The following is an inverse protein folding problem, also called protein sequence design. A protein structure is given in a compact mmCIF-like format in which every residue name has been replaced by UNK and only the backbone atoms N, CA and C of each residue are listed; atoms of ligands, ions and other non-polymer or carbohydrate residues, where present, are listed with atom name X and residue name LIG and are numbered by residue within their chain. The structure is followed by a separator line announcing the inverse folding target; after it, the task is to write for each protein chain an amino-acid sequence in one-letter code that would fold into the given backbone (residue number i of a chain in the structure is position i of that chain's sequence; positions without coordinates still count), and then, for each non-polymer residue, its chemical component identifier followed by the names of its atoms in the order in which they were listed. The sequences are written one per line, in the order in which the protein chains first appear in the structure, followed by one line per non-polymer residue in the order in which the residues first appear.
data_IF_695000458978
#
_entry.id   IF_695000458978
#
_cell.length_a   1.000
_cell.length_b   1.000
_cell.length_c   1.000
_cell.angle_alpha   90.00
_cell.angle_beta   90.00
_cell.angle_gamma   90.00
#
_symmetry.space_group_name_H-M   'P 1'
#
loop_
_entity.id
_entity.type
_entity.pdbx_description
1 polymer ?
#
# COMPACT_ATOMS: atom_id res chain seq x y z
N UNK A 1 -28.21 9.54 -1.04
CA UNK A 1 -28.83 9.92 0.38
C UNK A 1 -27.14 9.67 1.47
N UNK A 2 -26.38 10.44 1.67
CA UNK A 2 -24.78 10.25 2.28
C UNK A 2 -25.72 10.41 4.13
N UNK A 3 -25.60 8.82 4.29
CA UNK A 3 -25.66 9.04 5.86
C UNK A 3 -24.20 8.90 6.35
N UNK A 4 -24.07 9.75 7.21
CA UNK A 4 -22.60 9.85 7.86
C UNK A 4 -23.53 9.47 9.04
N UNK A 5 -22.87 8.16 9.87
CA UNK A 5 -23.25 7.62 11.02
C UNK A 5 -22.47 8.08 12.27
N UNK A 6 -22.36 9.40 12.78
CA UNK A 6 -21.59 9.83 14.21
C UNK A 6 -22.41 9.59 14.85
N UNK A 7 -21.89 8.32 15.91
CA UNK A 7 -22.66 7.96 17.23
C UNK A 7 -22.11 9.28 18.10
N UNK A 8 -22.77 10.03 18.42
CA UNK A 8 -22.46 11.05 19.27
C UNK A 8 -24.01 10.71 19.99
N UNK A 9 -23.60 10.77 21.71
CA UNK A 9 -24.93 10.46 23.05
C UNK A 9 -25.58 11.77 23.53
N UNK A 10 -26.40 12.60 22.51
CA UNK A 10 -26.97 13.56 22.07
C UNK A 10 -27.85 13.55 20.97
N UNK A 11 -29.18 13.85 21.87
CA UNK A 11 -30.42 13.06 20.61
C UNK A 11 -30.68 13.93 19.08
N UNK A 12 -30.45 13.83 18.49
CA UNK A 12 -30.33 14.15 17.33
C UNK A 12 -32.05 13.71 16.76
N UNK A 13 -32.91 14.89 16.42
CA UNK A 13 -33.94 14.76 15.33
C UNK A 13 -33.74 15.12 14.36
N UNK A 14 -33.26 13.68 13.12
CA UNK A 14 -33.28 13.24 12.05
C UNK A 14 -34.60 13.72 11.37
N UNK A 15 -34.62 14.92 10.88
CA UNK A 15 -36.30 15.12 10.09
C UNK A 15 -35.74 14.58 8.81
N UNK A 16 -36.38 13.56 8.26
CA UNK A 16 -36.05 12.46 7.06
C UNK A 16 -37.50 13.39 5.91
N UNK A 17 -37.21 14.54 5.05
CA UNK A 17 -38.51 14.61 4.37
C UNK A 17 -38.32 13.80 2.84
N UNK A 18 -39.38 13.18 2.57
CA UNK A 18 -40.05 12.74 1.04
C UNK A 18 -39.35 13.21 0.09
N UNK A 19 -38.92 13.00 -0.94
CA UNK A 19 -37.92 13.79 -2.07
C UNK A 19 -38.98 13.27 -3.48
N UNK A 20 -39.03 14.19 -4.66
CA UNK A 20 -39.71 13.11 -5.67
C UNK A 20 -38.61 12.14 -6.06
N UNK A 21 -38.77 11.19 -7.20
CA UNK A 21 -38.30 9.72 -7.44
C UNK A 21 -36.74 10.73 -8.21
N UNK A 22 -36.75 11.85 -9.04
CA UNK A 22 -35.85 12.38 -9.97
C UNK A 22 -35.42 13.45 -9.05
N UNK A 23 -35.21 13.76 -7.92
CA UNK A 23 -34.48 14.55 -7.04
C UNK A 23 -33.32 14.36 -6.76
N UNK A 24 -32.55 13.25 -7.01
CA UNK A 24 -30.94 13.22 -7.05
C UNK A 24 -30.55 12.23 -7.93
N UNK A 25 -29.79 12.44 -8.94
CA UNK A 25 -29.48 11.56 -10.18
C UNK A 25 -27.71 11.48 -9.29
N UNK A 26 -27.41 9.93 -9.80
CA UNK A 26 -26.06 9.19 -9.49
C UNK A 26 -25.29 9.65 -10.31
N UNK A 27 -23.94 10.14 -10.16
CA UNK A 27 -23.25 10.69 -11.21
C UNK A 27 -21.96 9.83 -10.67
N UNK A 28 -21.43 8.91 -11.80
CA UNK A 28 -20.39 7.99 -11.27
C UNK A 28 -19.29 8.32 -12.06
N UNK A 29 -19.59 8.83 -13.50
CA UNK A 29 -18.10 9.18 -14.23
C UNK A 29 -18.66 10.69 -15.17
N UNK A 30 -16.86 11.11 -15.58
CA UNK A 30 -16.83 12.79 -15.75
C UNK A 30 -18.49 12.96 -17.03
N UNK A 31 -18.08 12.28 -17.90
CA UNK A 31 -19.46 11.86 -18.99
C UNK A 31 -20.88 11.99 -18.65
N UNK A 32 -21.02 11.21 -17.45
CA UNK A 32 -22.74 11.59 -16.86
C UNK A 32 -22.57 12.51 -16.08
N UNK A 33 -21.35 13.50 -15.74
CA UNK A 33 -21.41 15.51 -14.78
C UNK A 33 -21.15 15.45 -15.81
N UNK A 34 -20.64 16.02 -17.04
CA UNK A 34 -21.04 16.44 -18.41
C UNK A 34 -22.20 16.58 -18.74
N UNK A 35 -22.85 15.73 -19.14
CA UNK A 35 -24.02 15.33 -19.34
C UNK A 35 -24.89 15.86 -18.90
N UNK A 36 -25.20 15.95 -17.46
CA UNK A 36 -25.84 16.58 -16.10
C UNK A 36 -25.70 18.28 -15.88
N UNK A 37 -24.16 18.36 -16.27
CA UNK A 37 -24.14 20.01 -16.46
C UNK A 37 -22.92 20.38 -17.67
N UNK A 38 -23.41 20.37 -18.51
CA UNK A 38 -22.44 20.73 -20.12
C UNK A 38 -21.93 22.11 -19.57
N UNK A 39 -22.33 23.30 -19.04
CA UNK A 39 -22.06 24.39 -18.70
C UNK A 39 -20.59 24.45 -17.45
N UNK A 40 -20.31 23.97 -16.50
CA UNK A 40 -19.78 23.70 -15.24
C UNK A 40 -18.57 23.95 -15.65
N UNK A 41 -18.14 24.96 -15.54
CA UNK A 41 -16.59 25.58 -15.10
C UNK A 41 -15.66 24.60 -14.27
N UNK A 42 -16.47 24.12 -13.59
CA UNK A 42 -16.07 23.35 -12.07
C UNK A 42 -15.07 22.25 -12.87
N UNK A 43 -15.09 21.58 -13.71
CA UNK A 43 -14.68 20.55 -14.03
C UNK A 43 -12.89 20.42 -14.74
N UNK A 44 -12.60 22.00 -14.97
CA UNK A 44 -11.15 22.36 -15.50
C UNK A 44 -10.26 21.99 -14.26
N UNK A 45 -9.57 20.81 -14.27
CA UNK A 45 -8.74 20.46 -12.92
C UNK A 45 -7.26 20.21 -13.85
N UNK A 46 -6.70 21.15 -12.88
CA UNK A 46 -5.51 21.12 -13.23
C UNK A 46 -4.61 19.76 -13.93
N UNK A 47 -5.28 18.79 -13.54
CA UNK A 47 -4.84 17.52 -13.60
C UNK A 47 -5.44 17.35 -15.16
N UNK A 48 -6.57 16.99 -15.75
CA UNK A 48 -6.62 17.01 -16.84
C UNK A 48 -6.26 18.70 -17.82
N UNK A 49 -5.80 19.01 -17.40
CA UNK A 49 -5.01 20.10 -18.33
C UNK A 49 -3.83 19.44 -18.63
N UNK A 50 -3.39 19.24 -17.18
CA UNK A 50 -1.86 18.28 -17.42
C UNK A 50 -2.02 16.94 -18.08
N UNK A 51 -2.60 16.26 -18.54
CA UNK A 51 -2.92 15.34 -19.02
C UNK A 51 -3.06 15.76 -20.75
N UNK A 52 -3.62 16.75 -20.59
CA UNK A 52 -3.66 17.08 -22.27
C UNK A 52 -2.39 17.60 -22.72
N UNK A 53 -1.47 18.36 -21.68
CA UNK A 53 -0.07 18.78 -22.54
C UNK A 53 0.71 17.30 -22.05
N UNK A 54 0.75 16.37 -21.81
CA UNK A 54 1.30 15.04 -21.20
C UNK A 54 1.29 13.88 -22.26
N UNK A 55 0.38 13.83 -22.90
CA UNK A 55 -0.29 13.36 -24.16
C UNK A 55 -0.38 14.25 -25.77
N UNK A 56 -0.34 15.79 -25.86
CA UNK A 56 -0.03 16.55 -26.65
C UNK A 56 -1.30 16.07 -27.26
N UNK A 57 -2.57 16.33 -26.83
CA UNK A 57 -4.09 16.72 -26.88
C UNK A 57 -4.64 17.79 -26.51
N UNK A 58 -6.17 18.17 -26.90
CA UNK A 58 -6.94 18.78 -26.51
C UNK A 58 -7.58 18.08 -25.14
N UNK A 59 -7.87 18.84 -24.14
CA UNK A 59 -8.76 18.31 -22.83
C UNK A 59 -10.08 17.59 -23.36
N UNK A 60 -10.63 17.63 -24.97
CA UNK A 60 -11.88 16.91 -25.40
C UNK A 60 -11.87 16.01 -25.60
N UNK A 61 -10.13 15.28 -25.43
CA UNK A 61 -9.96 14.41 -26.49
C UNK A 61 -9.04 13.27 -24.92
N UNK A 62 -9.27 13.36 -23.63
CA UNK A 62 -9.26 13.24 -22.27
C UNK A 62 -10.84 12.35 -21.96
N UNK A 63 -11.46 11.42 -22.47
CA UNK A 63 -12.65 10.79 -22.17
C UNK A 63 -12.71 9.65 -21.26
N UNK A 64 -14.28 8.93 -20.96
CA UNK A 64 -14.74 8.00 -19.96
C UNK A 64 -13.67 7.91 -19.01
N UNK A 65 -13.94 9.10 -18.05
CA UNK A 65 -13.17 9.25 -16.72
C UNK A 65 -13.86 8.76 -15.87
N UNK A 66 -13.41 7.71 -14.98
CA UNK A 66 -13.98 7.01 -14.09
C UNK A 66 -12.83 7.08 -12.66
N UNK A 67 -13.71 7.45 -11.71
CA UNK A 67 -13.10 7.69 -10.70
C UNK A 67 -13.28 6.14 -9.90
N UNK A 68 -11.42 5.79 -9.60
CA UNK A 68 -11.17 4.80 -8.91
C UNK A 68 -10.81 4.64 -7.16
N UNK A 69 -12.41 3.64 -6.85
CA UNK A 69 -12.70 4.15 -5.52
C UNK A 69 -11.55 3.24 -4.15
N UNK A 70 -9.69 2.78 -5.20
CA UNK A 70 -9.30 1.93 -4.27
C UNK A 70 -8.45 2.74 -4.15
N UNK A 71 -7.90 2.83 -2.52
CA UNK A 71 -6.27 3.44 -1.96
C UNK A 71 -6.76 4.44 -0.91
N UNK A 72 -5.47 3.69 -0.34
CA UNK A 72 -6.06 4.88 1.39
C UNK A 72 -5.31 6.03 1.56
N UNK A 73 -4.43 5.87 0.66
CA UNK A 73 -3.19 7.42 0.24
C UNK A 73 -3.64 8.23 -0.97
N UNK A 74 -4.29 7.53 -1.77
CA UNK A 74 -4.04 8.54 -3.10
C UNK A 74 -5.37 8.31 -3.47
N UNK A 75 -6.22 9.33 -3.76
CA UNK A 75 -7.26 9.45 -5.30
C UNK A 75 -6.99 9.39 -6.66
N UNK A 76 -7.35 8.15 -7.57
CA UNK A 76 -6.83 7.79 -9.06
C UNK A 76 -8.52 8.19 -9.46
N UNK A 77 -7.71 8.40 -11.07
CA UNK A 77 -8.99 7.72 -11.47
C UNK A 77 -8.58 7.67 -12.76
N UNK A 78 -9.02 6.40 -13.31
CA UNK A 78 -9.44 5.77 -15.56
C UNK A 78 -9.38 6.99 -15.82
N UNK A 79 -9.04 6.93 -17.13
CA UNK A 79 -9.46 8.04 -18.62
C UNK A 79 -8.79 7.09 -19.69
N UNK A 80 -9.83 7.31 -20.77
CA UNK A 80 -9.36 7.05 -21.98
C UNK A 80 -8.62 8.53 -22.67
N UNK A 81 -7.02 8.14 -23.87
CA UNK A 81 -6.73 8.85 -24.39
C UNK A 81 -6.05 8.03 -25.78
N UNK A 82 -5.88 8.60 -27.02
CA UNK A 82 -5.82 8.55 -28.15
C UNK A 82 -5.87 6.39 -28.74
N UNK A 83 -6.95 6.26 -27.54
CA UNK A 83 -7.74 4.81 -27.81
C UNK A 83 -7.29 4.14 -26.76
N UNK A 84 -6.24 4.34 -25.95
CA UNK A 84 -5.63 3.51 -24.60
C UNK A 84 -6.38 3.58 -23.92
N UNK A 85 -6.28 3.32 -22.56
CA UNK A 85 -6.61 3.21 -20.89
C UNK A 85 -5.58 3.44 -19.86
N UNK A 86 -5.15 4.38 -19.26
CA UNK A 86 -4.51 4.93 -18.53
C UNK A 86 -5.27 5.12 -16.63
N UNK A 87 -4.53 5.10 -16.07
CA UNK A 87 -4.83 5.57 -14.51
C UNK A 87 -3.83 7.10 -14.65
N UNK A 88 -4.82 8.00 -13.85
CA UNK A 88 -3.80 9.30 -13.37
C UNK A 88 -4.22 9.20 -11.74
N UNK A 89 -2.71 9.17 -11.06
CA UNK A 89 -2.55 9.37 -9.60
C UNK A 89 -2.73 10.71 -9.10
N UNK A 90 -3.69 10.96 -7.67
CA UNK A 90 -3.34 12.41 -7.55
C UNK A 90 -2.81 12.16 -6.03
N UNK A 91 -1.78 12.69 -5.31
CA UNK A 91 -1.97 12.52 -3.89
C UNK A 91 -2.44 12.89 -2.89
N UNK A 92 -3.13 12.25 -1.92
CA UNK A 92 -4.23 12.54 -0.65
C UNK A 92 -3.46 13.41 0.06
N UNK A 93 -4.55 14.35 0.63
CA UNK A 93 -4.15 15.01 1.46
C UNK A 93 -3.27 14.55 2.76
N UNK A 94 -2.70 15.44 3.16
CA UNK A 94 -1.44 14.63 4.19
C UNK A 94 -0.12 13.49 3.40
N UNK A 95 -1.00 13.28 2.50
CA UNK A 95 0.76 12.58 1.91
C UNK A 95 2.15 13.02 1.95
N UNK A 96 2.19 13.94 1.64
CA UNK A 96 3.46 14.76 1.51
C UNK A 96 4.09 14.90 2.63
N UNK A 97 3.88 13.94 4.08
CA UNK A 97 4.10 14.38 5.07
C UNK A 97 4.69 12.45 5.21
N UNK A 98 4.01 11.98 4.67
CA UNK A 98 4.57 10.32 4.67
C UNK A 98 4.95 9.23 3.45
N UNK A 99 5.39 10.51 2.20
CA UNK A 99 5.71 10.02 0.79
C UNK A 99 6.97 10.90 0.47
N UNK A 100 7.97 10.31 0.49
CA UNK A 100 8.99 11.28 -0.33
C UNK A 100 8.67 11.22 -1.63
N UNK A 101 8.59 12.05 -2.69
CA UNK A 101 7.97 11.39 -3.94
C UNK A 101 9.16 11.45 -4.94
N UNK A 102 10.65 12.03 -4.60
CA UNK A 102 11.81 11.92 -5.31
C UNK A 102 11.99 10.21 -5.21
N UNK A 103 12.04 9.93 -4.10
CA UNK A 103 12.38 8.31 -3.67
C UNK A 103 11.55 7.58 -4.26
N UNK A 104 10.26 7.91 -4.49
CA UNK A 104 9.40 7.30 -5.33
C UNK A 104 9.73 7.13 -6.71
N UNK A 105 10.27 8.14 -6.97
CA UNK A 105 10.51 8.41 -8.47
C UNK A 105 11.88 7.18 -8.92
N UNK A 106 13.09 7.36 -7.78
CA UNK A 106 13.74 6.73 -8.26
C UNK A 106 13.76 5.43 -8.04
N UNK A 107 13.13 4.65 -7.44
CA UNK A 107 12.29 3.50 -7.17
C UNK A 107 12.12 2.97 -8.53
N UNK A 108 10.91 3.59 -9.35
CA UNK A 108 10.75 3.24 -10.52
C UNK A 108 12.06 3.55 -11.79
N UNK A 109 12.74 4.65 -11.33
CA UNK A 109 13.40 4.62 -12.24
C UNK A 109 14.60 3.37 -12.42
N UNK A 110 14.87 2.64 -10.84
CA UNK A 110 15.62 1.64 -11.18
C UNK A 110 15.04 0.41 -11.57
N UNK A 111 13.37 -0.06 -11.26
CA UNK A 111 12.60 -1.53 -12.36
C UNK A 111 12.12 -0.45 -13.38
N UNK A 112 12.36 0.21 -14.09
CA UNK A 112 11.88 0.35 -15.29
C UNK A 112 12.72 -0.59 -16.40
N UNK A 113 11.98 -0.94 -17.32
CA UNK A 113 12.52 -1.96 -18.14
C UNK A 113 12.42 -3.59 -17.84
N UNK A 114 12.52 -3.36 -16.56
CA UNK A 114 12.57 -4.96 -16.14
C UNK A 114 11.15 -5.70 -15.96
N UNK A 115 10.37 -5.20 -16.62
CA UNK A 115 9.25 -6.20 -16.76
C UNK A 115 8.49 -6.67 -15.08
N UNK A 116 8.81 -5.92 -14.38
CA UNK A 116 7.97 -5.73 -12.37
C UNK A 116 6.89 -5.18 -12.42
N UNK A 117 6.46 -3.82 -12.50
CA UNK A 117 5.91 -2.45 -11.86
C UNK A 117 5.08 -2.74 -13.35
N UNK A 118 3.77 -1.99 -13.72
CA UNK A 118 3.35 -0.87 -14.90
C UNK A 118 4.24 0.08 -15.40
N UNK A 119 3.95 0.39 -16.59
CA UNK A 119 4.20 1.23 -17.37
C UNK A 119 4.12 2.65 -16.67
N UNK A 120 5.07 3.65 -16.75
CA UNK A 120 5.04 4.72 -16.04
C UNK A 120 5.14 5.48 -17.74
N UNK A 121 4.40 6.35 -17.77
CA UNK A 121 3.68 7.48 -18.73
C UNK A 121 4.38 8.99 -18.36
N UNK A 122 3.75 9.49 -17.17
CA UNK A 122 4.55 10.27 -16.63
C UNK A 122 4.55 10.31 -14.58
N UNK A 123 5.81 11.22 -14.61
CA UNK A 123 5.69 11.72 -13.27
C UNK A 123 6.35 13.22 -12.51
N UNK A 124 5.72 13.33 -11.91
CA UNK A 124 5.57 14.95 -11.22
C UNK A 124 6.43 14.78 -9.62
N UNK A 125 7.74 14.68 -9.29
CA UNK A 125 7.88 14.77 -8.13
C UNK A 125 7.94 15.69 -7.57
N UNK A 126 7.42 17.06 -7.74
CA UNK A 126 6.96 18.43 -6.78
C UNK A 126 5.52 17.73 -6.38
N UNK A 127 4.31 17.68 -7.19
CA UNK A 127 3.07 17.69 -6.70
C UNK A 127 2.82 15.94 -6.68
N UNK A 128 3.02 15.22 -7.27
CA UNK A 128 3.11 13.15 -7.07
C UNK A 128 2.42 13.13 -8.30
N UNK A 129 1.95 14.27 -9.07
CA UNK A 129 1.21 13.33 -10.05
C UNK A 129 1.84 12.09 -10.93
N UNK A 130 1.26 11.39 -11.06
CA UNK A 130 2.00 10.01 -11.55
C UNK A 130 0.76 9.35 -12.94
N UNK A 131 0.84 9.56 -14.01
CA UNK A 131 0.09 8.78 -14.74
C UNK A 131 0.83 7.70 -15.64
N UNK A 132 -0.28 6.12 -15.45
CA UNK A 132 0.67 4.91 -15.87
C UNK A 132 -0.25 4.07 -16.40
N UNK A 133 0.40 3.39 -17.56
CA UNK A 133 -0.33 2.76 -18.81
C UNK A 133 -1.62 1.77 -17.74
N UNK A 134 -3.05 1.76 -17.95
CA UNK A 134 -4.24 0.81 -17.55
C UNK A 134 -3.40 -0.75 -17.80
N UNK A 135 -3.21 -1.64 -16.75
CA UNK A 135 -3.70 -3.44 -17.07
C UNK A 135 -4.50 -3.73 -17.11
N UNK A 136 -5.10 -4.24 -18.63
CA UNK A 136 -6.10 -4.73 -18.80
C UNK A 136 -6.39 -6.47 -18.15
N UNK A 137 -7.21 -6.98 -18.00
CA UNK A 137 -7.98 -8.05 -18.01
C UNK A 137 -7.03 -8.96 -16.20
N UNK A 138 -6.98 -7.89 -15.39
CA UNK A 138 -5.86 -7.91 -13.64
C UNK A 138 -6.84 -8.77 -13.00
N UNK A 139 -6.35 -9.23 -12.25
CA UNK A 139 -6.82 -9.69 -10.29
C UNK A 139 -5.76 -9.42 -9.69
N UNK A 140 -6.46 -8.86 -8.44
CA UNK A 140 -5.54 -9.33 -7.75
C UNK A 140 -4.95 -10.33 -6.87
N UNK A 141 -3.75 -10.50 -6.41
CA UNK A 141 -3.80 -12.11 -5.63
C UNK A 141 -4.34 -12.63 -4.81
N UNK A 142 -5.09 -13.78 -4.69
CA UNK A 142 -6.03 -14.13 -3.40
C UNK A 142 -5.63 -14.50 -2.22
N UNK A 143 -5.09 -13.96 -1.06
CA UNK A 143 -4.10 -14.16 0.01
C UNK A 143 -4.38 -15.71 0.60
N UNK A 144 -5.51 -16.52 0.01
CA UNK A 144 -5.89 -17.81 0.46
C UNK A 144 -5.76 -18.81 -0.47
N UNK A 145 -5.52 -18.66 -1.53
CA UNK A 145 -5.27 -19.45 -2.72
C UNK A 145 -3.69 -19.67 -2.82
N UNK A 146 -3.14 -20.62 -2.08
CA UNK A 146 -1.95 -20.94 -1.85
C UNK A 146 -0.92 -20.97 -3.24
N UNK A 147 -1.68 -21.51 -4.51
CA UNK A 147 -0.84 -21.61 -5.45
C UNK A 147 -0.37 -20.43 -6.14
N UNK A 148 -1.60 -19.40 -5.61
CA UNK A 148 -1.27 -18.09 -6.40
C UNK A 148 -0.43 -17.07 -5.34
N UNK A 149 -0.66 -17.40 -4.11
CA UNK A 149 0.61 -17.29 -3.15
C UNK A 149 2.28 -17.28 -3.58
N UNK A 150 2.34 -18.59 -4.46
CA UNK A 150 3.64 -19.23 -4.04
C UNK A 150 3.98 -18.69 -5.56
N UNK A 151 3.62 -18.29 -6.57
CA UNK A 151 3.82 -17.91 -7.66
C UNK A 151 3.69 -16.18 -7.60
N UNK A 152 3.41 -15.23 -6.18
CA UNK A 152 3.43 -14.02 -5.48
C UNK A 152 5.03 -14.07 -5.17
N UNK A 153 5.50 -14.94 -4.39
CA UNK A 153 6.71 -14.98 -3.48
C UNK A 153 8.02 -15.39 -4.77
N UNK A 154 7.72 -16.11 -6.11
CA UNK A 154 8.30 -16.67 -6.60
C UNK A 154 8.76 -15.29 -7.50
N UNK A 155 8.18 -14.50 -8.07
CA UNK A 155 8.07 -13.27 -8.65
C UNK A 155 8.92 -12.32 -7.12
N UNK A 156 8.10 -11.95 -6.73
CA UNK A 156 9.09 -11.51 -5.31
C UNK A 156 10.65 -11.88 -5.01
N UNK A 157 11.24 -13.13 -5.04
CA UNK A 157 12.29 -13.82 -5.23
C UNK A 157 13.07 -13.21 -6.14
N UNK A 158 12.27 -13.45 -7.41
CA UNK A 158 12.92 -12.80 -8.15
C UNK A 158 13.24 -11.21 -8.42
N UNK A 159 12.07 -10.75 -7.97
CA UNK A 159 12.72 -9.38 -8.01
C UNK A 159 13.94 -9.03 -7.07
N UNK A 160 13.70 -9.33 -5.92
CA UNK A 160 14.96 -9.54 -4.55
C UNK A 160 16.17 -9.71 -5.04
N UNK A 161 16.31 -11.05 -6.30
CA UNK A 161 17.60 -11.49 -6.57
C UNK A 161 17.95 -10.45 -7.45
N UNK A 162 17.26 -9.66 -8.60
CA UNK A 162 18.22 -8.80 -9.11
C UNK A 162 18.71 -7.89 -8.52
N UNK A 163 18.97 -7.26 -7.44
CA UNK A 163 19.88 -6.51 -6.49
C UNK A 163 20.19 -5.37 -6.76
N UNK A 164 18.73 -4.92 -6.86
CA UNK A 164 18.56 -3.28 -7.21
C UNK A 164 19.34 -2.21 -6.42
N UNK A 165 19.29 -1.44 -6.53
CA UNK A 165 20.01 -0.22 -5.61
C UNK A 165 19.06 1.07 -5.71
N UNK A 166 19.07 1.64 -4.63
CA UNK A 166 18.25 3.43 -4.64
C UNK A 166 19.35 3.96 -3.56
N UNK A 167 19.33 5.43 -3.83
CA UNK A 167 20.10 6.15 -2.71
C UNK A 167 19.97 6.39 -1.43
N UNK A 168 18.10 5.73 -1.00
CA UNK A 168 17.38 5.89 -0.17
C UNK A 168 17.25 4.55 1.20
N UNK A 169 17.27 4.56 1.82
CA UNK A 169 16.79 3.53 3.07
C UNK A 169 15.40 3.77 4.02
N UNK A 170 14.55 2.40 3.59
CA UNK A 170 13.12 2.77 4.51
C UNK A 170 13.67 2.02 6.12
N UNK A 171 13.77 2.93 6.63
CA UNK A 171 14.14 2.31 8.41
C UNK A 171 12.87 2.67 9.28
N UNK A 172 12.95 1.08 9.19
CA UNK A 172 11.34 0.57 10.16
C UNK A 172 11.27 1.51 11.37
N UNK A 173 12.36 1.30 11.86
CA UNK A 173 12.45 2.09 13.65
C UNK A 173 12.07 3.59 13.52
N UNK A 174 12.87 4.31 12.13
CA UNK A 174 12.41 5.75 11.98
C UNK A 174 11.35 5.90 11.59
N UNK A 175 10.40 5.27 11.05
CA UNK A 175 9.14 5.02 10.73
C UNK A 175 8.08 5.27 11.64
N UNK A 176 8.71 4.07 12.71
CA UNK A 176 7.79 4.04 13.99
C UNK A 176 7.81 5.07 14.96
N UNK A 177 9.34 6.08 14.88
CA UNK A 177 9.04 6.92 15.74
C UNK A 177 8.63 8.04 15.00
N UNK A 178 8.54 8.21 13.66
CA UNK A 178 7.73 9.34 12.39
C UNK A 178 6.59 9.78 12.86
N UNK A 179 5.73 8.08 13.09
CA UNK A 179 4.17 8.20 13.30
C UNK A 179 3.82 8.24 14.68
N UNK A 180 5.18 8.29 15.54
CA UNK A 180 5.02 9.02 17.28
C UNK A 180 4.46 10.46 16.83
N UNK A 181 5.88 10.63 16.65
CA UNK A 181 6.09 12.34 16.34
C UNK A 181 4.64 13.12 15.65
N UNK A 182 4.04 12.24 14.64
CA UNK A 182 2.52 12.68 14.09
C UNK A 182 1.93 12.81 14.76
N UNK A 183 1.29 11.75 15.76
CA UNK A 183 0.14 11.64 17.07
C UNK A 183 0.68 13.22 18.06
N UNK A 184 1.47 14.07 17.86
CA UNK A 184 1.55 14.92 18.55
C UNK A 184 1.56 14.89 20.10
N UNK A 185 0.60 15.59 21.09
CA UNK A 185 0.55 15.60 22.50
C UNK A 185 -0.34 13.88 22.68
N UNK A 186 -0.94 13.27 21.67
CA UNK A 186 -1.96 12.22 21.73
C UNK A 186 -1.52 11.01 22.15
N UNK A 187 -1.68 10.07 22.76
CA UNK A 187 -0.77 8.81 23.68
C UNK A 187 -1.31 7.39 22.25
N UNK A 188 -0.72 6.47 22.87
CA UNK A 188 -1.50 5.58 21.82
C UNK A 188 -2.90 5.12 22.86
N UNK A 189 -3.79 4.47 22.06
CA UNK A 189 -5.05 3.56 22.56
C UNK A 189 -4.94 2.59 23.44
N UNK A 190 -3.11 1.78 23.25
CA UNK A 190 -3.00 0.49 23.74
C UNK A 190 -2.13 1.26 25.16
N UNK A 191 -2.99 0.37 25.97
CA UNK A 191 -2.42 1.05 27.78
C UNK A 191 -0.82 0.58 27.93
N UNK A 192 -0.51 -0.73 26.99
CA UNK A 192 0.97 -1.01 27.21
C UNK A 192 1.62 -1.14 25.93
N UNK A 193 1.71 0.45 25.55
CA UNK A 193 2.44 0.49 24.09
C UNK A 193 3.86 0.93 24.66
N UNK A 194 4.41 1.51 25.26
CA UNK A 194 5.54 1.94 25.89
C UNK A 194 6.49 0.49 26.22
N UNK A 195 5.78 0.03 26.92
CA UNK A 195 6.24 -1.52 27.19
C UNK A 195 6.45 -2.89 26.17
N UNK A 196 5.51 -2.56 25.06
CA UNK A 196 5.11 -3.39 24.27
C UNK A 196 6.50 -2.74 23.19
N UNK A 197 6.69 -1.62 22.77
CA UNK A 197 7.76 -0.83 22.13
C UNK A 197 8.93 -1.04 22.58
N UNK A 198 9.43 -0.93 23.57
CA UNK A 198 10.68 -1.33 24.72
C UNK A 198 10.96 -2.55 24.58
N UNK A 199 10.12 -3.95 24.07
CA UNK A 199 10.30 -5.13 24.20
C UNK A 199 10.78 -5.26 22.47
N UNK A 200 10.11 -4.42 21.97
CA UNK A 200 10.32 -5.16 20.01
C UNK A 200 12.00 -4.39 20.14
N UNK A 201 12.04 -2.98 20.41
CA UNK A 201 13.12 -2.22 20.32
C UNK A 201 14.03 -3.22 20.30
N UNK A 202 14.27 -4.25 21.45
CA UNK A 202 15.63 -5.37 21.34
C UNK A 202 15.70 -6.17 20.15
N UNK A 203 14.82 -6.69 19.81
CA UNK A 203 14.52 -7.56 18.28
C UNK A 203 15.32 -6.44 17.41
N UNK A 204 15.84 -5.27 17.10
CA UNK A 204 17.42 -4.76 16.37
C UNK A 204 18.24 -4.48 16.32
N UNK A 205 19.11 -5.47 17.66
CA UNK A 205 20.06 -5.62 18.27
C UNK A 205 20.20 -7.43 17.40
N UNK A 206 19.13 -8.20 17.53
CA UNK A 206 19.32 -9.20 16.67
C UNK A 206 19.32 -9.23 15.19
N UNK A 207 18.77 -7.87 14.72
CA UNK A 207 18.32 -8.20 13.25
C UNK A 207 19.51 -7.64 12.91
N UNK A 208 20.41 -6.79 13.83
CA UNK A 208 21.29 -5.73 13.33
C UNK A 208 22.57 -7.01 13.25
N UNK A 209 22.55 -7.68 14.40
CA UNK A 209 23.51 -9.08 14.32
C UNK A 209 24.09 -10.10 13.22
N UNK A 210 22.66 -9.96 12.05
CA UNK A 210 22.94 -10.94 11.08
C UNK A 210 23.36 -10.74 9.90
N UNK A 211 23.24 -9.21 10.35
CA UNK A 211 24.60 -8.64 8.63
C UNK A 211 23.41 -8.90 7.87
N UNK A 212 22.09 -8.04 7.81
CA UNK A 212 20.98 -8.65 6.40
C UNK A 212 21.76 -8.42 5.60
N UNK A 213 21.38 -8.95 4.34
CA UNK A 213 21.58 -8.28 2.95
C UNK A 213 20.57 -7.10 2.40
N UNK A 214 21.07 -6.44 2.06
CA UNK A 214 20.33 -4.91 1.57
C UNK A 214 19.81 -4.67 0.05
N UNK A 215 18.82 -4.44 0.12
CA UNK A 215 18.71 -4.68 -1.43
C UNK A 215 17.05 -3.64 -1.58
N UNK A 216 17.10 -3.36 -2.91
CA UNK A 216 15.58 -2.71 -3.04
C UNK A 216 14.65 -3.89 -2.61
N UNK A 217 13.49 -3.00 -1.81
CA UNK A 217 12.43 -3.84 -0.81
C UNK A 217 11.27 -3.01 -1.69
N UNK A 218 10.37 -4.13 -1.55
CA UNK A 218 9.22 -3.01 -2.08
C UNK A 218 8.70 -2.56 -0.86
N UNK A 219 8.28 -2.81 0.25
CA UNK A 219 7.82 -2.76 1.52
C UNK A 219 6.51 -3.03 2.25
N UNK A 220 5.66 -2.54 0.84
CA UNK A 220 4.21 -2.64 0.79
C UNK A 220 3.63 -3.70 -0.46
N UNK A 221 4.62 -5.10 -0.05
CA UNK A 221 4.26 -5.86 -0.94
C UNK A 221 3.07 -6.91 -0.40
N UNK A 222 1.82 -6.08 -0.41
CA UNK A 222 0.81 -6.74 0.01
C UNK A 222 -0.03 -7.54 -1.21
N UNK A 223 -0.89 -8.28 -0.65
CA UNK A 223 -1.43 -9.14 -1.98
C UNK A 223 -2.29 -8.62 -3.19
N UNK A 224 -2.93 -7.12 -1.99
CA UNK A 224 -3.69 -6.31 -3.64
C UNK A 224 -2.56 -5.67 -4.26
N UNK A 225 -1.00 -5.76 -3.96
CA UNK A 225 -0.20 -4.73 -4.98
C UNK A 225 0.42 -5.97 -6.40
N UNK A 226 0.05 -7.00 -6.10
CA UNK A 226 0.18 -8.07 -7.03
C UNK A 226 -0.73 -8.35 -7.61
N UNK A 227 -0.60 -7.85 -9.37
CA UNK A 227 -1.51 -7.89 -10.18
C UNK A 227 -1.42 -9.42 -11.16
N UNK A 228 -2.08 -10.36 -11.16
CA UNK A 228 -2.20 -11.43 -12.54
C UNK A 228 -2.50 -10.39 -13.77
N UNK A 229 -2.01 -10.84 -14.69
CA UNK A 229 -2.18 -10.27 -15.94
C UNK A 229 -2.53 -11.85 -16.77
N UNK A 230 -3.86 -11.12 -16.51
CA UNK A 230 -4.58 -12.78 -17.80
C UNK A 230 -4.02 -12.59 -19.57
N UNK A 231 -3.18 -12.61 -19.76
CA UNK A 231 -2.70 -12.80 -20.89
C UNK A 231 -3.28 -13.71 -21.69
N UNK A 232 -4.18 -13.97 -23.33
CA UNK A 232 -4.14 -15.45 -23.83
C UNK A 232 -3.22 -16.05 -23.76
N UNK A 233 -2.01 -15.91 -23.72
CA UNK A 233 -0.54 -16.73 -23.65
C UNK A 233 -0.34 -18.29 -22.56
N UNK A 234 -1.63 -17.65 -21.68
CA UNK A 234 -1.89 -18.81 -20.84
C UNK A 234 -0.73 -18.77 -19.98
N UNK A 235 0.43 -17.45 -20.15
CA UNK A 235 1.75 -17.83 -18.73
C UNK A 235 1.17 -16.59 -17.62
N UNK A 236 1.19 -17.07 -16.98
CA UNK A 236 1.25 -15.96 -15.52
C UNK A 236 1.94 -14.96 -16.09
N UNK A 237 1.89 -13.61 -16.37
CA UNK A 237 2.68 -12.08 -15.87
C UNK A 237 1.92 -11.48 -14.65
N UNK A 238 2.71 -11.18 -13.61
CA UNK A 238 2.54 -11.02 -12.06
C UNK A 238 3.18 -9.45 -12.41
N UNK A 239 2.27 -8.41 -12.31
CA UNK A 239 3.55 -7.32 -11.67
C UNK A 239 3.08 -6.71 -10.30
N UNK A 240 4.15 -6.29 -10.29
CA UNK A 240 3.54 -5.67 -8.47
C UNK A 240 3.85 -4.09 -8.63
N UNK A 241 2.85 -3.65 -7.93
CA UNK A 241 2.28 -1.78 -8.12
C UNK A 241 2.55 -1.47 -6.77
N UNK A 242 2.65 0.07 -6.86
CA UNK A 242 2.70 1.17 -5.69
C UNK A 242 3.79 0.88 -4.91
N UNK A 243 4.24 1.48 -5.73
CA UNK A 243 6.02 1.23 -5.42
C UNK A 243 6.46 2.68 -3.79
N UNK A 244 5.47 3.38 -3.50
CA UNK A 244 5.47 4.53 -2.67
C UNK A 244 6.32 5.00 -1.36
N UNK A 245 6.54 3.14 -0.69
CA UNK A 245 7.35 3.21 0.38
C UNK A 245 8.92 2.45 0.02
N UNK A 246 8.91 2.01 -1.11
CA UNK A 246 9.86 0.89 -1.64
C UNK A 246 10.88 1.58 -1.61
N UNK A 247 12.59 1.55 -0.76
CA UNK A 247 13.83 1.44 -0.33
C UNK A 247 14.16 0.86 0.32
N UNK A 248 16.07 0.71 0.49
CA UNK A 248 16.97 0.29 0.51
C UNK A 248 16.73 -0.56 1.98
N UNK A 249 16.10 -2.16 1.84
CA UNK A 249 16.26 -2.89 3.24
C UNK A 249 16.39 -4.44 3.27
N UNK A 250 16.73 -5.05 4.15
CA UNK A 250 16.25 -6.92 4.11
C UNK A 250 15.35 -7.00 3.34
N UNK A 251 15.07 -7.57 2.04
CA UNK A 251 14.08 -8.01 1.31
C UNK A 251 12.81 -9.25 2.31
N UNK A 252 12.93 -9.30 3.34
CA UNK A 252 12.63 -10.83 4.22
C UNK A 252 11.40 -9.30 5.05
N UNK A 253 11.59 -8.19 4.97
CA UNK A 253 10.53 -7.17 5.53
C UNK A 253 9.38 -7.19 4.27
N UNK A 254 9.48 -7.84 3.06
CA UNK A 254 8.55 -8.14 2.37
C UNK A 254 7.62 -9.24 2.87
N UNK A 255 7.99 -10.07 2.91
CA UNK A 255 7.53 -11.72 3.69
C UNK A 255 6.77 -10.89 4.77
N UNK A 256 7.58 -10.18 5.85
CA UNK A 256 6.62 -9.82 6.88
C UNK A 256 5.53 -9.12 6.40
N UNK A 257 5.38 -7.69 5.71
CA UNK A 257 4.36 -7.17 5.35
C UNK A 257 3.55 -8.33 4.06
N UNK A 258 3.52 -9.05 3.34
CA UNK A 258 2.63 -10.10 2.96
C UNK A 258 1.86 -10.72 4.32
N UNK A 259 2.46 -11.25 5.28
CA UNK A 259 2.21 -11.77 6.17
C UNK A 259 0.50 -11.24 7.08
N UNK A 260 1.39 -9.86 7.07
CA UNK A 260 0.35 -9.09 8.20
C UNK A 260 -0.82 -8.61 7.86
N UNK A 261 -0.59 -8.27 6.41
CA UNK A 261 -1.99 -7.88 5.50
C UNK A 261 -2.97 -8.75 5.11
N UNK A 262 -2.36 -10.14 4.77
CA UNK A 262 -3.03 -11.54 5.07
C UNK A 262 -3.43 -11.99 6.19
N UNK A 263 -3.39 -11.28 7.42
CA UNK A 263 -3.57 -11.47 8.61
C UNK A 263 -3.31 -12.81 8.70
N UNK A 264 -2.34 -13.77 8.22
CA UNK A 264 -1.87 -14.96 8.69
C UNK A 264 -1.34 -15.49 9.90
N UNK A 265 -1.89 -16.83 10.36
CA UNK A 265 -1.85 -17.67 11.60
C UNK A 265 -0.35 -17.82 10.84
N UNK A 266 0.09 -18.28 12.42
CA UNK A 266 1.80 -18.79 12.58
C UNK A 266 2.16 -19.47 11.18
N UNK A 267 1.28 -20.70 11.13
CA UNK A 267 1.30 -22.07 10.68
C UNK A 267 1.29 -21.68 8.90
N UNK A 268 0.38 -20.12 8.79
CA UNK A 268 0.33 -19.94 7.61
C UNK A 268 1.41 -19.25 6.96
N UNK A 269 2.03 -18.51 8.07
CA UNK A 269 3.30 -17.32 7.25
C UNK A 269 4.39 -18.63 7.89
N UNK A 270 4.56 -20.22 8.52
CA UNK A 270 5.71 -20.88 7.95
C UNK A 270 5.29 -21.46 6.87
N UNK A 271 4.52 -21.43 6.65
CA UNK A 271 3.88 -22.27 5.26
C UNK A 271 4.59 -20.97 4.33
N UNK A 272 4.28 -19.52 4.12
CA UNK A 272 4.83 -19.04 3.38
C UNK A 272 6.53 -18.70 3.10
N UNK A 273 7.13 -18.44 4.52
CA UNK A 273 8.53 -18.64 4.13
C UNK A 273 9.37 -19.61 3.60
N UNK A 274 8.40 -21.07 4.27
CA UNK A 274 8.91 -22.12 3.67
C UNK A 274 8.55 -22.41 1.82
N UNK A 275 7.59 -21.75 1.14
CA UNK A 275 7.58 -21.43 -0.52
C UNK A 275 8.72 -20.27 -0.52
N UNK A 276 8.53 -19.40 0.27
CA UNK A 276 9.57 -18.21 -0.39
C UNK A 276 10.98 -19.22 -0.64
N UNK A 277 11.28 -20.02 0.67
CA UNK A 277 12.85 -20.52 0.24
C UNK A 277 13.09 -21.94 0.08
N UNK A 278 12.18 -22.07 -0.72
CA UNK A 278 11.74 -23.13 -1.59
C UNK A 278 12.08 -24.57 -0.60
N UNK A 279 11.67 -24.73 0.70
CA UNK A 279 11.54 -25.64 1.84
C UNK A 279 12.89 -25.28 2.41
N UNK A 280 13.80 -24.62 2.54
CA UNK A 280 14.99 -24.54 3.26
C UNK A 280 14.88 -23.63 3.95
N UNK A 281 13.73 -22.67 4.59
CA UNK A 281 14.14 -22.12 5.87
C UNK A 281 14.76 -22.25 6.58
N UNK A 282 15.41 -21.76 7.29
CA UNK A 282 16.81 -22.10 8.61
C UNK A 282 15.76 -21.34 9.59
N UNK A 283 16.33 -21.27 10.76
CA UNK A 283 15.37 -21.33 11.93
C UNK A 283 16.05 -19.60 12.42
N UNK A 284 17.68 -19.65 11.88
CA UNK A 284 17.86 -18.36 11.90
C UNK A 284 16.67 -17.12 10.73
N UNK A 285 16.38 -17.54 9.96
CA UNK A 285 15.61 -16.69 8.79
C UNK A 285 14.26 -16.66 9.14
N UNK A 286 13.92 -17.79 9.71
CA UNK A 286 12.72 -17.75 10.46
C UNK A 286 12.35 -17.08 11.58
N UNK A 287 13.39 -16.80 12.79
CA UNK A 287 13.56 -16.09 14.33
C UNK A 287 13.72 -14.52 13.35
N UNK A 288 14.41 -14.23 12.26
CA UNK A 288 14.34 -13.20 11.86
C UNK A 288 13.30 -12.30 11.12
N UNK A 289 12.45 -13.06 10.27
CA UNK A 289 11.40 -13.01 9.92
C UNK A 289 10.28 -12.79 10.88
N UNK A 290 10.42 -13.57 11.54
CA UNK A 290 9.10 -12.94 13.43
C UNK A 290 10.07 -11.96 13.68
N UNK A 291 10.86 -11.30 13.97
CA UNK A 291 11.43 -10.40 14.46
C UNK A 291 10.86 -9.01 13.22
N UNK A 292 10.69 -8.99 11.99
CA UNK A 292 10.15 -8.24 11.00
C UNK A 292 8.60 -7.98 11.57
N UNK A 293 8.31 -9.40 11.54
CA UNK A 293 6.64 -9.02 11.93
C UNK A 293 6.27 -8.46 12.86
N UNK A 294 7.02 -8.53 14.08
CA UNK A 294 6.56 -7.74 15.54
C UNK A 294 6.91 -7.00 15.51
N UNK A 295 7.71 -6.20 14.55
CA UNK A 295 8.70 -4.45 14.04
C UNK A 295 7.68 -4.26 13.43
N UNK A 296 7.20 -4.29 12.31
CA UNK A 296 5.83 -3.79 10.79
C UNK A 296 4.79 -4.22 11.76
N UNK A 297 4.40 -4.94 12.52
CA UNK A 297 3.14 -4.88 13.49
C UNK A 297 2.98 -4.27 14.30
N UNK A 298 4.37 -3.17 14.61
CA UNK A 298 4.33 -2.06 15.97
C UNK A 298 4.15 -0.88 14.62
N UNK A 299 4.88 -1.37 13.26
CA UNK A 299 5.20 0.45 12.19
C UNK A 299 3.44 0.53 11.53
N UNK A 300 2.96 -0.29 11.64
CA UNK A 300 1.43 -0.24 10.90
C UNK A 300 0.30 -0.40 12.00
N UNK A 301 0.50 -0.68 13.14
CA UNK A 301 -0.42 -0.11 14.13
C UNK A 301 -0.30 1.22 14.60
N UNK A 302 0.89 1.66 14.64
CA UNK A 302 1.36 3.41 14.92
C UNK A 302 0.63 3.98 13.29
N UNK A 303 0.55 3.20 12.35
CA UNK A 303 0.07 3.96 10.92
C UNK A 303 -1.65 4.68 11.63
N UNK A 304 -2.01 3.25 11.55
CA UNK A 304 -3.73 3.19 12.06
C UNK A 304 -4.02 4.34 12.83
N UNK A 305 -3.39 3.93 13.95
CA UNK A 305 -2.94 5.59 15.06
C UNK A 305 -3.01 6.67 14.60
N UNK A 306 -1.92 7.26 13.71
CA UNK A 306 -2.01 8.47 12.77
C UNK A 306 -3.06 8.68 12.18
N UNK A 307 -3.59 7.63 11.06
CA UNK A 307 -4.93 7.70 10.60
C UNK A 307 -6.32 7.86 11.32
N UNK A 308 -5.87 7.46 12.36
CA UNK A 308 -7.58 7.79 13.25
C UNK A 308 -7.42 9.22 13.76
N UNK A 309 -6.57 10.05 13.47
CA UNK A 309 -6.18 11.15 14.59
C UNK A 309 -6.75 12.31 12.88
N UNK A 310 -6.87 11.65 11.30
CA UNK A 310 -7.47 12.20 10.63
C UNK A 310 -8.62 11.84 10.32
N UNK A 311 -9.39 11.23 10.95
CA UNK A 311 -10.80 10.61 11.00
C UNK A 311 -11.21 9.45 10.36
N UNK A 312 -9.77 8.57 10.21
CA UNK A 312 -10.04 7.15 9.09
C UNK A 312 -9.67 6.27 10.46
N UNK A 313 -10.75 5.12 10.19
CA UNK A 313 -10.83 4.13 11.35
C UNK A 313 -10.42 2.91 11.13
N UNK A 314 -9.47 2.11 10.92
CA UNK A 314 -9.05 0.20 10.76
C UNK A 314 -9.84 -0.76 11.56
N UNK A 315 -10.71 -0.05 12.56
CA UNK A 315 -11.32 -1.58 13.30
C UNK A 315 -10.29 -3.00 13.87
N UNK A 316 -10.62 -3.75 13.16
CA UNK A 316 -10.06 -5.26 13.67
C UNK A 316 -8.90 -5.08 13.44
N UNK A 317 -8.59 -4.37 11.84
CA UNK A 317 -6.76 -4.29 11.10
C UNK A 317 -5.94 -3.86 12.04
N UNK A 318 -6.51 -2.50 12.39
CA UNK A 318 -5.13 -1.91 13.73
C UNK A 318 -4.94 -3.27 14.91
N UNK A 319 -6.21 -3.45 15.53
CA UNK A 319 -5.61 -4.32 16.54
C UNK A 319 -5.10 -5.54 16.25
N UNK A 320 -4.78 -6.29 15.36
CA UNK A 320 -4.80 -7.43 14.25
C UNK A 320 -3.30 -7.06 14.58
N UNK A 321 -2.54 -6.11 13.76
CA UNK A 321 -1.41 -5.55 13.83
C UNK A 321 -0.63 -5.51 15.04
N UNK A 322 -1.36 -4.71 16.23
CA UNK A 322 -0.42 -4.43 17.11
C UNK A 322 -0.37 -5.92 18.38
N UNK A 323 -1.64 -6.96 17.70
CA UNK A 323 -1.38 -8.34 18.65
C UNK A 323 -0.17 -8.62 17.88
N UNK A 324 0.19 -8.67 16.23
CA UNK A 324 1.60 -9.44 15.70
C UNK A 324 2.52 -8.82 16.10
N UNK A 325 2.75 -7.58 16.92
CA UNK A 325 3.99 -6.87 17.15
C UNK A 325 4.02 -7.54 18.87
N UNK A 326 2.81 -8.04 19.12
CA UNK A 326 3.27 -8.75 20.73
C UNK A 326 3.95 -9.97 20.21
N UNK A 327 2.92 -10.84 20.20
CA UNK A 327 2.59 -12.28 20.05
C UNK A 327 4.25 -12.58 18.83
N UNK A 328 4.47 -11.87 17.86
CA UNK A 328 5.80 -12.15 16.88
C UNK A 328 6.78 -11.83 18.09
N UNK A 329 6.95 -11.01 18.95
CA UNK A 329 7.49 -10.91 19.76
C UNK A 329 8.43 -11.83 20.50
N UNK A 330 7.30 -12.26 21.04
CA UNK A 330 7.63 -13.78 21.95
C UNK A 330 7.94 -15.00 20.98
N UNK A 331 7.83 -15.32 19.90
CA UNK A 331 8.25 -16.44 18.62
C UNK A 331 9.14 -16.31 18.48
N UNK A 332 9.53 -14.79 17.96
CA UNK A 332 10.99 -14.41 18.13
C UNK A 332 11.99 -14.83 19.19
N UNK A 333 11.92 -14.41 20.28
CA UNK A 333 12.48 -14.30 21.28
C UNK A 333 12.88 -15.79 21.59
N UNK A 334 11.67 -16.99 21.73
CA UNK A 334 11.87 -17.90 21.73
C UNK A 334 12.73 -19.06 20.89
N UNK A 335 13.09 -18.30 19.74
CA UNK A 335 13.53 -19.10 18.61
C UNK A 335 15.05 -18.74 19.04
N UNK A 336 15.46 -17.38 19.22
CA UNK A 336 16.29 -16.66 19.17
C UNK A 336 17.04 -17.19 20.71
N UNK A 337 16.82 -17.52 21.47
CA UNK A 337 16.97 -17.62 22.77
C UNK A 337 17.83 -19.89 22.36
N UNK A 338 17.45 -20.24 20.96
CA UNK A 338 18.00 -21.67 20.64
C UNK A 338 18.96 -21.80 19.99
N UNK A 339 19.07 -20.30 19.07
CA UNK A 339 20.19 -20.09 18.22
C UNK A 339 21.85 -19.84 18.95
#
# INVERSE_FOLDING_TARGET
MLFRSESRPRKMILLAKKVPENFAVGINTYDQLCTFDSGSESLQSDAIDLLAKVFDVNTSEITNIEVLKKGMTNRSFLFRCKGEKYIMRIPGEGTERLINRDHEHQVYEAIKDKGISDDIIYFDVKNGYKVTKFLENTRNCDPKDWEEVAKCMKVLKKFHSLDLKVEHNFDIFGEIELYERLWGENKSIYRDYAKTKQKIYKLKRFIDSLNPHICLAHIDAVPDNFLFCDYASGEDDIRIIDWEYAGMQDPHVDLAMFSLYSMYTKDEIDKLNNIYFDGDCSDEDRAKIYAYISVCGLLWSNWCEYKRQLGVEFGEYSLKQYRYAKEYYKYASDLIETL
#
